data_IF_543227588383
#
_entry.id   IF_543227588383
#
_cell.length_a   1.000
_cell.length_b   1.000
_cell.length_c   1.000
_cell.angle_alpha   90.00
_cell.angle_beta   90.00
_cell.angle_gamma   90.00
#
_symmetry.space_group_name_H-M   'P 1'
#
loop_
_entity.id
_entity.type
_entity.pdbx_description
1 polymer ?
#
# COMPACT_ATOMS: atom_id res chain seq x y z
N UNK A 1 35.06 19.53 28.85
CA UNK A 1 34.43 19.76 27.68
C UNK A 1 34.61 18.87 26.31
N UNK A 2 33.82 17.89 25.69
CA UNK A 2 34.83 17.62 24.52
C UNK A 2 33.95 17.61 23.57
N UNK A 3 34.85 18.66 22.49
CA UNK A 3 34.27 19.12 21.26
C UNK A 3 33.76 17.94 20.68
N UNK A 4 32.44 17.95 19.95
CA UNK A 4 31.85 16.87 18.90
C UNK A 4 33.18 16.87 17.45
N UNK A 5 33.78 15.75 17.33
CA UNK A 5 34.26 15.89 15.73
C UNK A 5 33.69 16.30 14.68
N UNK A 6 33.73 17.21 14.39
CA UNK A 6 32.91 17.06 12.89
C UNK A 6 32.50 16.41 11.89
N UNK A 7 33.50 16.00 11.74
CA UNK A 7 33.36 14.21 10.68
C UNK A 7 32.22 13.19 10.85
N UNK A 8 32.04 13.24 12.69
CA UNK A 8 31.00 11.95 12.71
C UNK A 8 29.54 12.34 12.67
N UNK A 9 29.62 14.09 12.63
CA UNK A 9 28.26 14.54 12.62
C UNK A 9 27.42 14.30 11.12
N UNK A 10 28.48 13.95 10.35
CA UNK A 10 28.44 14.40 8.74
C UNK A 10 28.31 13.24 8.39
N UNK A 11 28.59 11.68 8.63
CA UNK A 11 28.41 10.46 8.65
C UNK A 11 26.84 10.45 8.86
N UNK A 12 26.65 10.74 10.14
CA UNK A 12 25.66 10.57 10.59
C UNK A 12 24.24 10.65 10.09
N UNK A 13 24.22 12.30 9.29
CA UNK A 13 23.04 12.85 8.53
C UNK A 13 22.65 11.93 7.34
N UNK A 14 23.90 11.23 6.86
CA UNK A 14 23.50 10.44 5.35
C UNK A 14 22.45 9.24 5.30
N UNK A 15 22.83 8.23 6.68
CA UNK A 15 22.14 7.46 7.04
C UNK A 15 21.02 7.65 6.90
N UNK A 16 20.22 8.42 7.64
CA UNK A 16 18.60 8.72 7.64
C UNK A 16 18.22 9.24 6.21
N UNK A 17 19.17 9.99 5.61
CA UNK A 17 18.52 10.23 4.13
C UNK A 17 19.00 8.84 3.13
N UNK A 18 20.01 8.35 3.56
CA UNK A 18 19.90 6.81 2.42
C UNK A 18 18.80 6.07 2.71
N UNK A 19 18.01 6.18 3.89
CA UNK A 19 17.24 4.68 4.68
C UNK A 19 15.96 6.09 3.84
N UNK A 20 15.55 6.85 3.93
CA UNK A 20 14.50 7.33 3.30
C UNK A 20 14.14 7.11 1.97
N UNK A 21 15.51 7.64 0.88
CA UNK A 21 15.21 7.27 -0.48
C UNK A 21 15.64 5.61 -0.46
N UNK A 22 15.91 5.31 0.11
CA UNK A 22 15.43 3.61 0.06
C UNK A 22 13.94 3.25 0.34
N UNK A 23 13.32 3.66 1.04
CA UNK A 23 12.13 3.46 1.39
C UNK A 23 11.12 4.10 0.63
N UNK A 24 11.68 5.35 -0.49
CA UNK A 24 10.52 5.59 -0.93
C UNK A 24 10.94 5.06 -2.52
N UNK A 25 12.02 4.68 -2.62
CA UNK A 25 11.77 3.78 -3.97
C UNK A 25 11.53 2.17 -3.37
N UNK A 26 11.03 1.61 -2.55
CA UNK A 26 10.46 0.33 -2.18
C UNK A 26 8.93 0.96 -2.86
N UNK A 27 8.76 1.64 -1.86
CA UNK A 27 6.96 2.27 -2.03
C UNK A 27 6.59 2.41 -4.03
N UNK A 28 7.61 3.17 -4.10
CA UNK A 28 7.32 3.49 -5.76
C UNK A 28 7.78 2.38 -6.84
N UNK A 29 8.33 0.91 -6.64
CA UNK A 29 8.32 0.07 -7.21
C UNK A 29 7.36 -1.01 -6.76
N UNK A 30 7.03 -1.08 -5.38
CA UNK A 30 6.22 -1.88 -5.26
C UNK A 30 4.68 -2.09 -6.05
N UNK A 31 4.37 -3.50 -6.45
CA UNK A 31 3.26 -3.46 -7.36
C UNK A 31 2.08 -3.12 -6.67
N UNK A 32 1.00 -2.35 -7.19
CA UNK A 32 0.23 -1.84 -6.74
C UNK A 32 -0.79 -2.73 -6.87
N UNK A 33 -1.56 -3.25 -5.82
CA UNK A 33 -2.51 -4.50 -5.19
C UNK A 33 -3.52 -4.37 -5.98
N UNK A 34 -3.67 -4.45 -7.03
CA UNK A 34 -4.90 -3.93 -8.08
C UNK A 34 -5.43 -5.64 -8.31
N UNK A 35 -6.97 -5.52 -8.17
CA UNK A 35 -7.87 -6.57 -8.22
C UNK A 35 -8.46 -6.52 -10.10
N UNK A 36 -8.32 -7.53 -9.90
CA UNK A 36 -8.77 -7.85 -11.63
C UNK A 36 -9.43 -9.55 -11.76
N UNK A 37 -9.91 -9.56 -13.02
CA UNK A 37 -10.20 -10.92 -12.91
C UNK A 37 -9.52 -12.15 -12.86
N UNK A 38 -7.89 -12.08 -13.24
CA UNK A 38 -7.18 -12.96 -13.28
C UNK A 38 -6.71 -13.49 -11.54
N UNK A 39 -6.90 -12.44 -10.42
CA UNK A 39 -6.75 -12.49 -9.45
C UNK A 39 -7.30 -12.05 -8.30
N UNK A 40 -9.05 -11.93 -8.93
CA UNK A 40 -9.76 -11.95 -7.37
C UNK A 40 -10.11 -13.03 -6.45
N UNK A 41 -9.88 -14.57 -7.32
CA UNK A 41 -10.11 -15.23 -6.40
C UNK A 41 -8.73 -15.51 -4.85
N UNK A 42 -7.89 -15.03 -5.54
CA UNK A 42 -6.61 -15.04 -4.58
C UNK A 42 -6.88 -14.48 -3.46
N UNK A 43 -8.04 -13.06 -3.13
CA UNK A 43 -7.27 -12.01 -2.87
C UNK A 43 -9.05 -12.64 -1.97
N UNK A 44 -10.06 -12.80 -2.38
CA UNK A 44 -11.10 -13.34 -2.20
C UNK A 44 -10.63 -14.69 -0.97
N UNK A 45 -9.80 -15.64 -1.28
CA UNK A 45 -9.15 -16.49 -0.32
C UNK A 45 -8.27 -15.67 1.21
N UNK A 46 -7.67 -14.66 0.59
CA UNK A 46 -6.69 -13.70 1.68
C UNK A 46 -7.99 -12.91 2.38
N UNK A 47 -8.83 -12.63 1.81
CA UNK A 47 -9.98 -11.63 2.39
C UNK A 47 -11.11 -11.81 2.58
N UNK A 48 -11.34 -13.17 3.03
CA UNK A 48 -12.96 -13.77 3.04
C UNK A 48 -13.39 -12.82 3.53
N UNK A 49 -15.70 -12.94 3.34
CA UNK A 49 -16.18 -12.88 4.04
C UNK A 49 -16.35 -13.78 5.28
N UNK A 50 -16.46 -13.33 6.11
CA UNK A 50 -16.64 -13.47 7.61
C UNK A 50 -17.52 -13.20 7.94
N UNK A 51 -18.40 -12.56 7.95
CA UNK A 51 -19.65 -11.59 8.36
C UNK A 51 -19.22 -10.28 9.44
N UNK A 52 -18.53 -10.60 9.78
CA UNK A 52 -18.17 -9.51 10.66
C UNK A 52 -16.91 -7.82 10.25
N UNK A 53 -16.42 -8.03 9.31
CA UNK A 53 -15.57 -7.34 8.75
C UNK A 53 -15.96 -7.41 7.10
N UNK A 54 -16.66 -8.06 6.79
CA UNK A 54 -17.26 -8.27 5.63
C UNK A 54 -18.57 -8.37 5.60
N UNK A 55 -19.72 -8.24 6.05
CA UNK A 55 -20.86 -8.74 6.06
C UNK A 55 -22.05 -9.29 4.96
N UNK A 56 -21.48 -8.42 3.77
CA UNK A 56 -21.90 -8.89 2.36
C UNK A 56 -21.22 -8.93 1.31
N UNK A 57 -21.33 -9.86 0.23
CA UNK A 57 -20.66 -9.77 -0.71
C UNK A 57 -20.72 -8.39 -2.14
N UNK A 58 -20.01 -7.51 -2.14
CA UNK A 58 -20.18 -6.36 -2.74
C UNK A 58 -20.03 -6.83 -4.07
N UNK A 59 -20.48 -6.65 -5.56
CA UNK A 59 -19.81 -6.79 -6.66
C UNK A 59 -19.69 -5.48 -7.49
N UNK A 60 -18.73 -5.49 -7.97
CA UNK A 60 -17.92 -4.09 -8.61
C UNK A 60 -18.52 -4.00 -10.42
N UNK A 61 -19.63 -3.39 -10.65
CA UNK A 61 -19.92 -3.47 -11.92
C UNK A 61 -19.39 -2.64 -13.18
N UNK A 62 -18.25 -2.01 -12.38
CA UNK A 62 -17.55 -1.41 -13.68
C UNK A 62 -16.21 -2.24 -13.95
N UNK A 63 -15.98 -3.29 -12.70
CA UNK A 63 -14.92 -4.19 -13.56
C UNK A 63 -15.13 -5.26 -13.26
N UNK A 64 -16.20 -5.79 -13.10
CA UNK A 64 -17.15 -7.05 -13.58
C UNK A 64 -16.78 -8.01 -12.48
N UNK A 65 -16.25 -7.81 -11.45
CA UNK A 65 -15.65 -8.73 -10.57
C UNK A 65 -16.51 -8.92 -8.66
N UNK A 66 -15.96 -9.49 -8.16
CA UNK A 66 -16.86 -9.41 -6.82
C UNK A 66 -15.55 -8.57 -5.89
N UNK A 67 -15.90 -7.99 -5.01
CA UNK A 67 -15.07 -6.76 -4.46
C UNK A 67 -14.39 -7.77 -3.18
N UNK A 68 -13.07 -7.78 -3.24
CA UNK A 68 -13.07 -8.90 -1.66
C UNK A 68 -13.00 -7.67 -0.57
N UNK A 69 -12.92 -8.21 0.61
CA UNK A 69 -13.39 -7.49 1.82
C UNK A 69 -11.81 -6.33 2.37
N UNK A 70 -11.79 -5.22 2.27
CA UNK A 70 -11.27 -4.18 2.64
C UNK A 70 -10.65 -3.48 1.83
N UNK A 71 -11.45 -3.63 -0.09
CA UNK A 71 -10.71 -2.85 -0.90
C UNK A 71 -11.73 -2.21 -1.37
N UNK A 72 -11.26 -1.29 -2.07
CA UNK A 72 -11.66 0.08 -2.43
C UNK A 72 -11.11 0.34 -3.73
N UNK A 73 -12.04 1.13 -4.19
CA UNK A 73 -12.12 1.14 -5.86
C UNK A 73 -11.15 3.23 -5.97
N UNK A 74 -10.51 3.10 -6.52
CA UNK A 74 -9.41 3.80 -6.76
C UNK A 74 -10.12 5.16 -8.09
N UNK A 75 -10.27 6.31 -8.29
CA UNK A 75 -10.95 6.34 -9.35
C UNK A 75 -10.02 6.81 -10.51
N UNK A 76 -8.80 7.01 -9.76
CA UNK A 76 -7.44 7.90 -10.34
C UNK A 76 -6.66 6.75 -11.01
N UNK A 77 -6.67 5.55 -10.50
CA UNK A 77 -6.01 4.26 -10.84
C UNK A 77 -7.62 3.59 -12.01
N UNK A 78 -8.26 3.56 -11.72
CA UNK A 78 -9.90 2.95 -12.64
C UNK A 78 -9.53 1.13 -11.91
N UNK A 79 -9.06 1.19 -10.83
CA UNK A 79 -9.15 -0.33 -10.77
C UNK A 79 -9.59 -0.56 -8.87
N UNK A 80 -9.83 -1.38 -8.55
CA UNK A 80 -10.07 -1.85 -7.51
C UNK A 80 -8.91 -2.29 -6.51
N UNK A 81 -8.51 -2.04 -5.29
CA UNK A 81 -6.99 -1.92 -4.69
C UNK A 81 -7.45 -2.36 -3.36
N UNK A 82 -6.91 -3.86 -3.29
CA UNK A 82 -6.84 -4.49 -2.12
C UNK A 82 -5.84 -3.63 -0.68
N UNK A 83 -6.77 -3.72 0.63
CA UNK A 83 -6.04 -2.87 1.61
C UNK A 83 -6.11 -1.47 1.57
N UNK A 84 -6.75 -0.72 0.19
CA UNK A 84 -6.78 0.71 0.01
C UNK A 84 -6.87 1.44 0.95
N UNK A 85 -5.51 2.05 1.21
CA UNK A 85 -5.17 3.45 2.60
C UNK A 85 -5.97 5.04 1.40
N UNK A 86 -5.03 5.16 0.49
CA UNK A 86 -5.28 6.29 -0.59
C UNK A 86 -4.38 6.47 -1.43
N UNK A 87 -4.73 7.36 -2.35
CA UNK A 87 -3.78 8.02 -3.80
C UNK A 87 -2.74 8.76 -3.17
N UNK A 88 -1.35 8.12 -3.31
CA UNK A 88 -0.17 9.25 -3.13
C UNK A 88 0.04 10.15 -4.50
N UNK A 89 -0.01 11.27 -4.65
CA UNK A 89 0.24 11.74 -5.99
C UNK A 89 2.18 12.27 -5.94
N UNK A 90 2.42 11.82 -4.80
CA UNK A 90 4.25 11.77 -4.74
C UNK A 90 5.08 10.91 -5.60
N UNK A 91 3.65 9.58 -5.58
CA UNK A 91 4.05 8.68 -6.45
C UNK A 91 3.03 8.06 -7.35
N UNK A 92 2.62 8.53 -7.61
CA UNK A 92 1.21 8.54 -8.26
C UNK A 92 0.41 7.07 -8.56
N UNK A 93 0.74 6.32 -6.92
CA UNK A 93 -0.01 5.20 -7.44
C UNK A 93 -1.15 5.13 -5.88
N UNK A 94 -1.50 4.49 -5.92
CA UNK A 94 -2.69 3.74 -4.93
C UNK A 94 -2.37 3.11 -3.70
N UNK A 95 -1.71 3.60 -2.67
CA UNK A 95 -1.03 2.78 -1.57
C UNK A 95 -1.78 2.26 -0.60
N UNK A 96 -1.40 1.01 -0.10
CA UNK A 96 -2.41 0.10 0.58
C UNK A 96 -2.38 0.76 1.59
N UNK A 97 -2.71 -0.10 3.21
CA UNK A 97 -2.75 0.30 4.48
C UNK A 97 -1.85 -1.01 4.97
N UNK A 98 -0.58 -0.42 4.83
CA UNK A 98 0.59 -1.33 5.41
C UNK A 98 0.11 -1.88 7.04
N UNK A 99 -0.52 -2.81 7.20
CA UNK A 99 0.10 -3.04 8.74
C UNK A 99 1.05 -3.20 9.20
N UNK A 100 2.00 -2.30 9.78
CA UNK A 100 2.70 -2.67 10.49
C UNK A 100 1.75 -2.38 11.88
N UNK A 101 0.96 -3.12 12.00
CA UNK A 101 0.34 -4.32 13.26
C UNK A 101 1.61 -4.62 13.91
N UNK A 102 2.58 -3.99 14.84
CA UNK A 102 2.71 -4.61 15.82
C UNK A 102 2.69 -6.25 16.30
#
# INVERSE_FOLDING_TARGET
MRKPIAGAMRISAYVPKALIQIAYTFDKFADEVKINKSNVDSYELTYPYDGMTGPQVRYCKKCGVIQPVSSTYCEATGFYVARYDHFCPQIMKGIKIMLFLY
#
